data_IF_923811804195
#
_entry.id   IF_923811804195
#
_cell.length_a   1.000
_cell.length_b   1.000
_cell.length_c   1.000
_cell.angle_alpha   90.00
_cell.angle_beta   90.00
_cell.angle_gamma   90.00
#
_symmetry.space_group_name_H-M   'P 1'
#
loop_
_entity.id
_entity.type
_entity.pdbx_description
1 polymer ?
#
# COMPACT_ATOMS: atom_id res chain seq x y z
N UNK A 1 15.81 8.43 -11.29
CA UNK A 1 15.65 8.78 -10.46
C UNK A 1 14.35 10.13 -10.01
N UNK A 2 14.40 11.12 -10.28
CA UNK A 2 12.80 11.98 -10.01
C UNK A 2 11.75 11.47 -10.09
N UNK A 3 11.45 10.56 -11.12
CA UNK A 3 10.34 9.98 -11.76
C UNK A 3 10.11 8.54 -10.46
N UNK A 4 11.07 7.66 -10.04
CA UNK A 4 10.62 6.54 -9.14
C UNK A 4 10.95 7.43 -7.84
N UNK A 5 11.09 8.51 -7.46
CA UNK A 5 11.21 9.87 -6.25
C UNK A 5 9.63 9.62 -6.12
N UNK A 6 8.65 10.78 -7.19
CA UNK A 6 7.61 10.47 -7.22
C UNK A 6 6.60 9.44 -6.75
N UNK A 7 7.00 8.28 -7.44
CA UNK A 7 6.14 7.44 -7.13
C UNK A 7 6.21 6.54 -6.15
N UNK A 8 7.72 6.26 -5.44
CA UNK A 8 7.89 6.27 -4.05
C UNK A 8 7.23 7.41 -3.09
N UNK A 9 6.84 8.52 -3.16
CA UNK A 9 6.08 9.53 -2.24
C UNK A 9 4.72 9.08 -2.51
N UNK A 10 4.25 8.53 -3.40
CA UNK A 10 2.53 8.16 -3.82
C UNK A 10 2.65 6.88 -3.13
N UNK A 11 3.67 5.89 -3.07
CA UNK A 11 3.55 4.64 -2.38
C UNK A 11 3.10 4.90 -1.07
N UNK A 12 3.98 5.63 -0.61
CA UNK A 12 4.30 6.00 1.14
C UNK A 12 2.76 7.02 1.37
N UNK A 13 2.51 7.71 1.01
CA UNK A 13 1.02 8.16 0.96
C UNK A 13 -0.24 7.10 1.16
N UNK A 14 -0.06 5.95 -0.10
CA UNK A 14 -1.76 5.32 -0.18
C UNK A 14 -1.00 4.37 0.97
N UNK A 15 0.64 4.01 1.65
CA UNK A 15 0.06 3.03 2.74
C UNK A 15 0.10 4.05 4.01
N UNK A 16 0.10 5.27 4.16
CA UNK A 16 -0.07 5.71 5.22
C UNK A 16 -1.21 6.01 5.07
N UNK A 17 -2.38 6.09 4.32
CA UNK A 17 -3.73 6.15 3.74
C UNK A 17 -4.20 5.02 4.86
N UNK A 18 -3.92 4.09 4.10
CA UNK A 18 -3.92 2.47 4.71
C UNK A 18 -4.39 2.45 6.21
N UNK A 19 -3.10 2.89 6.74
CA UNK A 19 -3.09 2.88 8.14
C UNK A 19 -3.91 4.02 9.29
N UNK A 20 -3.67 5.22 8.28
CA UNK A 20 -5.07 6.21 8.74
C UNK A 20 -6.82 5.55 8.99
N UNK A 21 -6.97 5.10 8.19
CA UNK A 21 -8.44 4.14 7.82
C UNK A 21 -8.31 3.25 8.97
N UNK A 22 -7.22 2.85 9.15
CA UNK A 22 -7.39 1.41 10.18
C UNK A 22 -6.93 1.71 11.28
N UNK A 23 -6.68 2.99 11.24
CA UNK A 23 -6.23 2.98 12.67
C UNK A 23 -7.51 3.42 14.01
N UNK A 24 -7.24 2.66 15.17
CA UNK A 24 -7.76 2.75 16.63
C UNK A 24 -9.52 1.65 16.23
N UNK A 25 -9.14 1.25 15.01
CA UNK A 25 -10.33 0.00 14.36
C UNK A 25 -9.51 -1.91 15.01
N UNK A 26 -10.59 -2.67 15.52
CA UNK A 26 -10.55 -3.65 16.02
C UNK A 26 -10.87 -4.65 14.43
N UNK A 27 -10.32 -5.75 14.39
CA UNK A 27 -10.57 -6.43 13.14
C UNK A 27 -12.52 -6.31 12.95
N UNK A 28 -13.12 -6.70 13.93
CA UNK A 28 -14.37 -6.66 13.90
C UNK A 28 -14.96 -5.56 13.59
N UNK A 29 -14.67 -4.76 13.58
CA UNK A 29 -15.23 -2.98 13.14
C UNK A 29 -15.10 -2.80 11.60
N UNK A 30 -13.37 -3.21 11.60
CA UNK A 30 -13.47 -3.32 9.67
C UNK A 30 -14.52 -3.86 8.91
N UNK A 31 -14.75 -5.21 10.01
CA UNK A 31 -15.29 -6.47 8.90
C UNK A 31 -16.78 -5.84 8.78
N UNK A 32 -17.15 -5.16 9.64
CA UNK A 32 -18.76 -4.58 9.37
C UNK A 32 -19.01 -3.56 8.81
N UNK A 33 -17.42 -2.31 8.62
CA UNK A 33 -17.44 -1.19 8.03
C UNK A 33 -17.17 -1.20 6.57
N UNK A 34 -18.97 -1.32 5.73
CA UNK A 34 -18.67 -1.55 4.33
C UNK A 34 -17.64 -0.14 3.69
N UNK A 35 -17.94 0.94 4.41
CA UNK A 35 -17.46 2.42 4.16
C UNK A 35 -15.45 2.35 4.29
N UNK A 36 -15.06 1.47 5.26
CA UNK A 36 -13.50 1.20 5.77
C UNK A 36 -12.52 0.48 4.95
N UNK A 37 -13.91 -0.27 4.90
CA UNK A 37 -13.15 -1.32 3.59
C UNK A 37 -12.97 -1.34 1.99
N UNK A 38 -14.19 -0.44 1.40
CA UNK A 38 -13.82 0.10 0.50
C UNK A 38 -12.79 1.54 0.37
N UNK A 39 -12.57 2.12 1.42
CA UNK A 39 -11.37 3.31 1.56
C UNK A 39 -10.26 2.18 1.61
N UNK A 40 -9.96 1.41 2.24
CA UNK A 40 -8.88 0.44 2.01
C UNK A 40 -8.65 -0.22 1.12
N UNK A 41 -9.53 -0.62 0.55
CA UNK A 41 -9.03 -1.30 -0.86
C UNK A 41 -8.90 -0.45 -2.14
N UNK A 42 -9.16 0.66 -2.44
CA UNK A 42 -8.83 1.46 -3.10
C UNK A 42 -7.25 1.92 -2.51
N UNK A 43 -6.81 2.48 -1.11
CA UNK A 43 -5.46 2.63 -1.66
C UNK A 43 -4.65 1.37 -1.57
N UNK A 44 -5.49 0.30 -1.81
CA UNK A 44 -4.34 -0.87 -1.90
C UNK A 44 -4.05 -1.12 -3.39
N UNK A 45 -5.00 -0.75 -4.04
CA UNK A 45 -5.10 -0.46 -5.58
C UNK A 45 -3.90 0.59 -5.91
N UNK A 46 -4.07 1.57 -5.50
CA UNK A 46 -3.07 2.98 -5.56
C UNK A 46 -1.66 2.44 -5.40
N UNK A 47 -1.42 1.71 -4.01
CA UNK A 47 -0.07 1.14 -3.67
C UNK A 47 0.21 0.37 -5.10
N UNK A 48 -0.37 -0.66 -5.10
CA UNK A 48 0.22 -2.09 -6.30
C UNK A 48 0.12 -0.89 -7.43
N UNK A 49 -0.70 -0.02 -8.25
CA UNK A 49 -0.41 0.35 -9.31
C UNK A 49 1.14 0.85 -9.26
N UNK A 50 0.89 1.75 -7.98
CA UNK A 50 2.10 2.82 -8.45
C UNK A 50 3.35 1.84 -8.12
N UNK A 51 3.56 0.64 -7.40
CA UNK A 51 4.72 -0.14 -7.30
C UNK A 51 4.63 -0.70 -8.39
N UNK A 52 4.20 -0.58 -9.28
CA UNK A 52 4.37 -1.41 -10.37
C UNK A 52 5.00 -0.30 -11.72
N UNK A 53 4.71 0.51 -11.50
CA UNK A 53 5.24 1.64 -11.90
C UNK A 53 6.87 2.28 -11.88
N UNK A 54 6.96 1.84 -10.50
CA UNK A 54 8.54 2.05 -10.31
C UNK A 54 9.49 1.47 -11.26
N UNK A 55 10.70 1.82 -11.24
CA UNK A 55 11.50 1.29 -12.51
C UNK A 55 12.06 -0.33 -12.35
N UNK A 56 12.16 -1.14 -13.15
CA UNK A 56 12.55 -2.17 -12.41
C UNK A 56 14.11 -2.45 -11.82
N UNK A 57 14.98 -0.99 -12.68
CA UNK A 57 16.45 -1.19 -12.12
C UNK A 57 16.72 -0.89 -10.07
N UNK A 58 15.30 0.18 -10.10
CA UNK A 58 15.31 0.28 -8.39
C UNK A 58 14.39 -0.85 -7.94
N UNK A 59 13.67 -1.32 -8.32
CA UNK A 59 12.96 -2.36 -7.67
C UNK A 59 13.93 -3.49 -7.44
N UNK A 60 15.02 -4.08 -8.59
CA UNK A 60 15.79 -4.68 -8.47
C UNK A 60 16.90 -4.92 -7.47
N UNK A 61 17.07 -3.03 -7.00
CA UNK A 61 17.75 -2.57 -6.15
C UNK A 61 17.30 -2.61 -4.61
N UNK A 62 16.47 -2.41 -4.40
CA UNK A 62 15.54 -3.04 -3.00
C UNK A 62 14.51 -3.94 -3.07
N UNK A 63 15.31 -4.65 -3.22
CA UNK A 63 14.44 -6.10 -2.95
C UNK A 63 14.01 -7.08 -1.38
N UNK A 64 14.04 -6.13 -0.69
CA UNK A 64 13.73 -5.92 0.49
C UNK A 64 12.12 -5.25 0.78
N UNK A 65 11.98 -4.48 -0.33
CA UNK A 65 10.73 -3.92 -0.56
C UNK A 65 9.93 -5.59 -1.24
N UNK A 66 8.65 -5.96 -0.89
CA UNK A 66 7.86 -7.32 -1.48
C UNK A 66 7.27 -6.65 -2.69
N UNK A 67 7.53 -5.95 -3.95
CA UNK A 67 7.37 -5.61 -4.68
C UNK A 67 5.91 -6.67 -5.65
N UNK A 68 6.73 -7.93 -5.68
CA UNK A 68 5.63 -8.76 -6.17
C UNK A 68 4.64 -9.34 -5.48
N UNK A 69 4.54 -9.06 -4.59
CA UNK A 69 3.32 -9.52 -3.16
C UNK A 69 2.29 -7.87 -3.48
N UNK A 70 2.93 -6.89 -3.27
CA UNK A 70 1.82 -5.32 -3.32
C UNK A 70 1.40 -5.83 -4.45
N UNK A 71 2.17 -5.75 -5.81
CA UNK A 71 1.35 -6.02 -7.08
C UNK A 71 0.21 -6.94 -7.08
N UNK A 72 0.92 -8.37 -6.53
CA UNK A 72 -0.34 -9.07 -6.62
C UNK A 72 -1.44 -8.64 -6.00
N UNK A 73 -1.22 -8.21 -4.64
CA UNK A 73 -2.12 -7.73 -3.68
C UNK A 73 -3.66 -7.21 -4.38
N UNK A 74 -3.04 -6.31 -5.37
CA UNK A 74 -3.83 -5.27 -6.39
C UNK A 74 -4.34 -5.79 -7.25
N UNK A 75 -3.87 -6.87 -8.13
CA UNK A 75 -4.32 -7.57 -8.90
C UNK A 75 -5.71 -8.20 -8.25
N UNK A 76 -5.59 -8.63 -7.03
CA UNK A 76 -6.61 -9.85 -6.68
C UNK A 76 -7.52 -8.72 -5.92
N UNK A 77 -7.74 -7.45 -5.26
CA UNK A 77 -8.45 -6.56 -5.13
C UNK A 77 -8.88 -5.98 -6.24
N UNK A 78 -8.73 -5.78 -7.68
CA UNK A 78 -9.66 -4.87 -9.05
C UNK A 78 -10.08 -6.23 -9.54
N UNK A 79 -9.24 -7.28 -9.78
CA UNK A 79 -9.81 -8.34 -10.44
C UNK A 79 -11.16 -9.20 -10.20
N UNK A 80 -10.97 -9.46 -8.61
CA UNK A 80 -11.78 -10.35 -7.78
C UNK A 80 -12.08 -10.02 -6.37
N UNK A 81 -12.55 -8.92 -6.86
CA UNK A 81 -13.17 -7.85 -5.69
C UNK A 81 -14.17 -8.74 -5.10
N UNK A 82 -14.72 -9.32 -5.55
CA UNK A 82 -16.08 -9.61 -5.14
C UNK A 82 -15.91 -10.95 -3.77
N UNK A 83 -14.61 -11.43 -4.32
CA UNK A 83 -13.61 -12.89 -3.02
C UNK A 83 -12.47 -11.83 -2.48
N UNK A 84 -12.41 -10.76 -2.08
CA UNK A 84 -11.72 -10.51 -1.51
C UNK A 84 -11.80 -10.33 -0.34
N UNK A 85 -11.03 -11.39 0.31
CA UNK A 85 -10.78 -12.14 1.85
C UNK A 85 -10.61 -10.76 2.38
N UNK A 86 -11.28 -9.90 3.60
CA UNK A 86 -11.28 -8.64 4.19
C UNK A 86 -10.77 -9.26 5.46
N UNK A 87 -10.44 -10.08 5.43
CA UNK A 87 -9.36 -11.25 6.92
C UNK A 87 -8.32 -10.53 6.81
N UNK A 88 -8.13 -10.55 5.55
CA UNK A 88 -6.70 -11.11 4.69
C UNK A 88 -5.98 -9.50 4.33
N UNK A 89 -7.11 -8.64 3.74
CA UNK A 89 -6.81 -7.42 4.15
C UNK A 89 -6.68 -6.59 4.91
N UNK A 90 -7.52 -7.35 6.35
CA UNK A 90 -7.00 -6.37 7.98
C UNK A 90 -6.18 -6.47 7.84
N UNK A 91 -5.34 -8.00 8.12
CA UNK A 91 -4.11 -8.92 8.50
C UNK A 91 -3.10 -7.39 7.46
N UNK A 92 -2.92 -7.83 6.40
CA UNK A 92 -2.04 -6.64 5.32
C UNK A 92 -2.18 -4.86 5.87
N UNK A 93 -3.41 -4.71 6.27
CA UNK A 93 -3.63 -3.25 6.29
C UNK A 93 -2.58 -2.93 8.16
N UNK A 94 -3.11 -3.97 9.09
CA UNK A 94 -2.56 -3.83 10.35
C UNK A 94 -1.06 -3.95 10.75
N UNK A 95 -1.01 -5.29 9.82
CA UNK A 95 0.80 -5.90 9.69
C UNK A 95 2.31 -5.64 9.16
N UNK A 96 1.61 -5.20 7.77
CA UNK A 96 2.43 -5.46 7.04
C UNK A 96 2.65 -3.72 6.33
N UNK A 97 1.19 -2.95 6.33
CA UNK A 97 1.31 -1.68 5.56
C UNK A 97 2.61 -0.92 7.01
N UNK A 98 2.71 -1.32 8.21
CA UNK A 98 3.41 -0.37 8.67
C UNK A 98 4.61 -0.73 8.66
N UNK A 99 5.18 -1.90 8.35
CA UNK A 99 6.33 -2.11 7.83
C UNK A 99 7.01 -1.65 7.01
N UNK A 100 6.11 -1.73 5.94
CA UNK A 100 6.34 -1.13 4.30
C UNK A 100 6.68 0.09 4.53
N UNK A 101 5.54 1.11 5.21
CA UNK A 101 6.19 2.39 5.63
C UNK A 101 7.47 2.81 6.01
N UNK A 102 7.99 2.14 7.04
CA UNK A 102 9.18 2.12 7.60
C UNK A 102 9.99 1.73 6.59
N UNK A 103 10.19 1.00 5.61
CA UNK A 103 11.39 0.57 4.23
C UNK A 103 11.37 1.89 3.20
N UNK A 104 10.00 2.63 3.05
CA UNK A 104 9.59 3.29 1.45
C UNK A 104 10.23 4.56 2.62
N UNK A 105 10.03 5.18 3.80
CA UNK A 105 10.16 6.40 4.27
C UNK A 105 11.61 7.02 4.05
N UNK A 106 12.46 6.04 4.33
CA UNK A 106 13.87 6.54 4.03
C UNK A 106 14.55 6.83 2.92
N UNK A 107 13.80 6.22 1.81
CA UNK A 107 13.78 5.90 0.34
C UNK A 107 13.59 7.47 -0.34
N UNK A 108 12.24 8.02 0.13
CA UNK A 108 11.89 8.98 -0.20
C UNK A 108 12.19 10.25 -0.06
N UNK A 109 12.97 11.15 -0.71
CA UNK A 109 13.34 12.59 -0.82
C UNK A 109 12.62 13.28 0.36
N UNK A 110 13.19 13.77 0.97
CA UNK A 110 12.62 15.03 2.02
C UNK A 110 11.32 16.06 1.30
N UNK A 111 10.62 16.28 1.53
CA UNK A 111 9.33 17.26 0.89
C UNK A 111 10.02 18.31 0.32
N UNK A 112 10.46 18.89 -0.83
CA UNK A 112 10.89 20.05 -1.47
C UNK A 112 10.22 20.61 -1.78
N UNK A 113 8.92 20.93 -0.90
CA UNK A 113 7.98 21.47 -1.29
C UNK A 113 8.39 23.41 -0.89
N UNK A 114 8.47 23.68 -1.78
CA UNK A 114 9.10 25.56 -1.12
C UNK A 114 8.25 26.31 -0.82
#
# INVERSE_FOLDING_TARGET
>A
MQRDDSLLLDMLQAARQILEYTNGLQEPDFLSSRRDQDAVLLQFTVLGETAKRVSVEFQNTHSEIPWRKIIGFRNVVVHDYFQVDFHRAWKIASRDIPALINTLEPLVPPDSSP
#
